data_IF_167520999759
#
_entry.id   IF_167520999759
#
_cell.length_a   1.000
_cell.length_b   1.000
_cell.length_c   1.000
_cell.angle_alpha   90.00
_cell.angle_beta   90.00
_cell.angle_gamma   90.00
#
_symmetry.space_group_name_H-M   'P 1'
#
loop_
_entity.id
_entity.type
_entity.pdbx_description
1 polymer ?
#
# COMPACT_ATOMS: atom_id res chain seq x y z
N UNK A 1 23.76 32.21 29.50
CA UNK A 1 24.82 31.18 29.90
C UNK A 1 25.32 30.50 28.97
N UNK A 2 25.97 30.68 28.43
CA UNK A 2 26.82 29.71 26.96
C UNK A 2 27.63 28.62 26.89
N UNK A 3 27.27 27.98 26.17
CA UNK A 3 27.96 27.03 25.86
C UNK A 3 28.17 26.95 24.21
N UNK A 4 29.97 26.80 24.42
CA UNK A 4 31.17 26.70 23.41
C UNK A 4 31.04 25.91 22.85
N UNK A 5 31.26 25.91 21.58
CA UNK A 5 31.87 24.82 20.36
C UNK A 5 33.31 24.43 20.54
N UNK A 6 33.49 23.28 20.67
CA UNK A 6 35.22 23.23 19.89
C UNK A 6 35.45 23.31 18.36
N UNK A 7 36.38 23.83 18.20
CA UNK A 7 36.84 23.44 16.99
C UNK A 7 38.06 22.29 16.82
N UNK A 8 37.84 21.83 15.70
CA UNK A 8 38.58 20.82 15.14
C UNK A 8 39.42 21.10 13.96
N UNK A 9 41.06 21.33 14.33
CA UNK A 9 42.43 21.74 13.46
C UNK A 9 42.53 20.48 12.34
N UNK A 10 43.12 21.35 10.88
CA UNK A 10 43.40 20.29 9.99
C UNK A 10 44.75 20.09 10.38
N UNK A 11 45.16 19.00 10.03
CA UNK A 11 46.53 18.27 9.26
C UNK A 11 46.44 17.44 8.62
N UNK A 12 47.16 18.17 7.24
CA UNK A 12 47.71 17.51 6.51
C UNK A 12 48.41 15.92 6.61
N UNK A 13 48.79 15.11 6.30
CA UNK A 13 49.82 14.32 5.47
C UNK A 13 49.67 13.45 4.40
N UNK A 14 50.43 13.59 3.02
CA UNK A 14 50.44 12.97 1.96
C UNK A 14 51.19 11.90 2.18
N UNK A 15 50.89 10.79 1.98
CA UNK A 15 51.05 9.26 1.92
C UNK A 15 50.86 8.49 0.78
N UNK A 16 51.49 8.42 -0.32
CA UNK A 16 52.10 7.07 -1.21
C UNK A 16 50.99 5.69 -1.29
N UNK A 17 50.54 6.19 -3.06
CA UNK A 17 50.32 4.90 -3.48
C UNK A 17 50.82 3.28 -3.30
N UNK A 18 49.91 2.18 -3.07
CA UNK A 18 49.94 1.64 -3.32
C UNK A 18 48.82 0.32 -3.85
N UNK A 19 48.69 -0.19 -5.47
CA UNK A 19 48.25 -1.02 -6.05
C UNK A 19 47.91 -2.36 -5.08
N UNK A 20 46.86 -2.51 -4.92
CA UNK A 20 46.51 -3.76 -4.17
C UNK A 20 44.70 -4.06 -4.73
N UNK A 21 44.74 -5.21 -5.39
CA UNK A 21 43.63 -6.38 -5.05
C UNK A 21 42.41 -6.13 -5.06
N UNK A 22 41.85 -5.70 -6.00
CA UNK A 22 40.55 -5.81 -6.27
C UNK A 22 39.67 -6.95 -5.49
N UNK A 23 39.44 -6.89 -4.16
CA UNK A 23 38.92 -8.27 -3.57
C UNK A 23 37.10 -7.60 -3.76
N UNK A 24 36.53 -8.50 -4.99
CA UNK A 24 34.77 -8.40 -4.60
C UNK A 24 34.08 -8.17 -3.32
N UNK A 25 33.66 -6.75 -3.12
CA UNK A 25 32.50 -6.68 -2.47
C UNK A 25 31.58 -7.57 -2.38
N UNK A 26 31.66 -8.54 -1.57
CA UNK A 26 30.39 -9.22 -1.70
C UNK A 26 29.21 -8.16 -1.09
N UNK A 27 28.14 -7.70 -2.43
CA UNK A 27 27.52 -7.35 -2.25
C UNK A 27 26.05 -8.24 -1.42
N UNK A 28 25.51 -7.30 -0.16
CA UNK A 28 24.74 -7.41 0.59
C UNK A 28 23.58 -7.79 -0.61
N UNK A 29 22.79 -8.49 -0.36
CA UNK A 29 21.80 -8.88 -1.55
C UNK A 29 20.92 -7.22 -0.95
N UNK A 30 20.53 -6.93 -2.32
CA UNK A 30 19.90 -5.36 -2.18
C UNK A 30 18.33 -5.58 -1.70
N UNK A 31 17.95 -4.53 -0.80
CA UNK A 31 16.93 -4.77 -0.25
C UNK A 31 15.39 -4.51 -1.53
N UNK A 32 14.87 -5.89 -1.52
CA UNK A 32 14.33 -6.18 -2.59
C UNK A 32 12.21 -6.18 -1.85
N UNK A 33 11.28 -5.35 -2.04
CA UNK A 33 10.12 -5.33 -1.35
C UNK A 33 9.33 -7.00 -2.78
N UNK A 34 9.84 -7.09 -3.67
CA UNK A 34 10.01 -8.26 -4.58
C UNK A 34 10.35 -9.35 -4.62
N UNK A 35 11.20 -9.93 -3.45
CA UNK A 35 11.68 -10.89 -2.56
C UNK A 35 11.02 -11.10 -0.82
N UNK A 36 10.74 -12.59 -1.16
CA UNK A 36 10.46 -13.15 0.10
C UNK A 36 11.14 -12.62 1.59
N UNK A 37 10.91 -12.18 2.42
CA UNK A 37 11.89 -11.70 3.29
C UNK A 37 12.26 -13.02 3.79
N UNK A 38 13.43 -13.14 4.57
CA UNK A 38 14.06 -13.47 5.82
C UNK A 38 13.68 -13.90 7.17
N UNK A 39 13.27 -14.68 7.91
CA UNK A 39 12.86 -14.36 9.31
C UNK A 39 13.11 -13.56 10.11
N UNK A 40 14.45 -13.07 9.95
CA UNK A 40 14.91 -12.34 10.48
C UNK A 40 14.80 -10.76 10.73
N UNK A 41 14.00 -10.43 8.92
CA UNK A 41 13.46 -9.11 8.95
C UNK A 41 12.07 -8.85 9.40
N UNK A 42 11.25 -10.24 9.89
CA UNK A 42 10.07 -9.86 10.74
C UNK A 42 10.48 -8.37 11.69
N UNK A 43 9.74 -7.73 11.64
CA UNK A 43 9.39 -6.72 12.80
C UNK A 43 9.00 -6.54 14.18
N UNK A 44 9.38 -6.54 14.78
CA UNK A 44 8.66 -6.49 16.57
C UNK A 44 9.07 -5.29 17.06
N UNK A 45 7.32 -5.28 17.35
CA UNK A 45 7.03 -3.91 18.38
C UNK A 45 7.41 -4.02 19.43
N UNK A 46 7.28 -2.73 20.65
CA UNK A 46 7.53 -2.62 21.98
C UNK A 46 6.24 -3.49 22.44
N UNK A 47 6.52 -4.11 23.86
CA UNK A 47 5.77 -4.42 24.84
C UNK A 47 4.58 -3.57 24.81
N UNK A 48 3.45 -4.27 24.91
CA UNK A 48 2.29 -2.97 25.11
C UNK A 48 1.68 -2.24 23.79
N UNK A 49 2.67 -2.58 22.34
CA UNK A 49 1.94 -2.16 21.40
C UNK A 49 0.49 -2.55 21.15
N UNK A 50 0.39 -3.77 21.14
CA UNK A 50 -0.97 -4.15 21.25
C UNK A 50 -1.42 -4.28 19.73
N UNK A 51 -2.78 -4.53 19.24
CA UNK A 51 -2.93 -4.78 18.14
C UNK A 51 -3.57 -2.94 17.78
N UNK A 52 -3.54 -2.86 16.56
CA UNK A 52 -3.85 -2.05 15.80
C UNK A 52 -4.51 -2.00 14.49
N UNK A 53 -5.29 -1.11 13.94
CA UNK A 53 -6.10 -1.24 12.68
C UNK A 53 -5.32 0.38 12.34
N UNK A 54 -4.90 -0.12 10.84
CA UNK A 54 -4.86 0.96 9.71
C UNK A 54 -5.97 0.56 8.41
N UNK A 55 -6.94 1.86 8.23
CA UNK A 55 -7.28 2.00 7.57
C UNK A 55 -6.73 3.26 6.36
N UNK A 56 -6.38 2.37 5.04
CA UNK A 56 -5.99 3.12 3.67
C UNK A 56 -6.63 2.91 2.87
N UNK A 57 -7.02 4.60 2.43
CA UNK A 57 -7.78 4.78 1.51
C UNK A 57 -6.95 4.94 0.21
N UNK A 58 -7.43 4.01 -1.13
CA UNK A 58 -6.39 4.60 -2.21
C UNK A 58 -7.35 5.57 -2.71
N UNK A 59 -6.61 6.61 -2.94
CA UNK A 59 -7.70 7.76 -3.18
C UNK A 59 -7.09 8.17 -4.90
N UNK A 60 -7.46 8.14 -5.40
CA UNK A 60 -7.49 7.75 -6.65
C UNK A 60 -8.27 8.68 -7.82
N UNK A 61 -7.92 8.41 -9.23
CA UNK A 61 -8.42 8.87 -9.94
C UNK A 61 -9.83 7.97 -10.67
N UNK A 62 -11.46 8.26 -11.46
CA UNK A 62 -11.95 7.46 -11.48
C UNK A 62 -11.81 7.14 -13.04
N UNK A 63 -11.50 5.86 -13.20
CA UNK A 63 -11.00 5.37 -14.59
C UNK A 63 -12.34 4.13 -15.03
N UNK A 64 -12.24 3.75 -16.24
CA UNK A 64 -13.17 2.60 -16.67
C UNK A 64 -12.85 1.24 -15.68
N UNK A 65 -12.54 0.50 -14.87
CA UNK A 65 -12.27 -0.92 -14.30
C UNK A 65 -11.85 -2.05 -15.69
N UNK A 66 -13.08 -1.78 -16.48
CA UNK A 66 -12.62 -2.42 -17.46
C UNK A 66 -12.38 -2.90 -18.77
N UNK A 67 -11.88 -1.07 -18.55
CA UNK A 67 -11.34 -0.31 -19.98
C UNK A 67 -9.46 -0.42 -20.16
N UNK A 68 -9.53 0.32 -21.23
CA UNK A 68 -7.86 0.30 -21.54
C UNK A 68 -7.62 1.56 -20.33
N UNK A 69 -6.63 1.98 -19.64
CA UNK A 69 -5.61 2.60 -19.10
C UNK A 69 -5.45 3.92 -19.94
N UNK A 70 -5.90 5.11 -19.89
CA UNK A 70 -5.52 6.51 -20.44
C UNK A 70 -5.44 7.67 -19.24
N UNK A 71 -3.82 8.00 -19.88
CA UNK A 71 -3.59 9.35 -18.79
C UNK A 71 -4.93 10.74 -18.86
N UNK A 72 -5.57 10.42 -19.99
CA UNK A 72 -6.26 11.55 -20.00
C UNK A 72 -8.09 11.58 -19.79
N UNK A 73 -8.63 10.18 -19.58
CA UNK A 73 -9.75 9.77 -19.71
C UNK A 73 -10.11 9.30 -18.10
N UNK A 74 -10.20 10.67 -16.98
CA UNK A 74 -10.27 10.42 -15.14
C UNK A 74 -11.21 11.43 -15.17
N UNK A 75 -12.03 11.24 -14.09
CA UNK A 75 -12.55 12.25 -13.45
C UNK A 75 -12.38 12.04 -12.22
N UNK A 76 -12.82 12.88 -11.31
CA UNK A 76 -12.50 13.11 -10.07
C UNK A 76 -13.97 13.62 -9.03
N UNK A 77 -14.81 12.95 -9.37
CA UNK A 77 -16.47 13.03 -8.86
C UNK A 77 -17.04 13.39 -7.69
N UNK A 78 -16.26 12.14 -7.70
CA UNK A 78 -16.45 11.49 -6.06
C UNK A 78 -15.87 12.21 -5.00
N UNK A 79 -14.57 12.89 -5.01
CA UNK A 79 -14.17 14.46 -4.15
C UNK A 79 -15.37 14.73 -3.15
N UNK A 80 -16.66 14.71 -3.76
CA UNK A 80 -17.44 15.41 -2.93
C UNK A 80 -17.48 14.21 -1.69
N UNK A 81 -17.58 12.96 -2.34
CA UNK A 81 -18.26 12.30 -0.70
C UNK A 81 -17.17 11.70 0.05
N UNK A 82 -16.05 11.91 -0.28
CA UNK A 82 -14.82 12.18 0.68
C UNK A 82 -14.92 12.72 1.88
N UNK A 83 -16.03 13.51 1.82
CA UNK A 83 -16.16 14.47 3.37
C UNK A 83 -16.98 13.86 3.74
N UNK A 84 -18.11 13.16 3.02
CA UNK A 84 -19.44 12.30 3.75
C UNK A 84 -18.30 11.07 4.71
N UNK A 85 -17.72 10.48 3.75
CA UNK A 85 -16.76 9.11 4.74
C UNK A 85 -15.87 9.97 5.38
N UNK A 86 -15.54 11.46 5.43
CA UNK A 86 -14.37 11.79 6.56
C UNK A 86 -15.00 12.18 7.89
N UNK A 87 -16.52 12.57 7.91
CA UNK A 87 -17.25 12.75 8.78
C UNK A 87 -17.77 11.68 9.76
N UNK A 88 -17.95 10.41 8.84
CA UNK A 88 -18.33 9.08 8.65
C UNK A 88 -16.76 8.39 9.86
N UNK A 89 -16.18 8.65 9.60
CA UNK A 89 -14.48 8.03 10.28
C UNK A 89 -14.45 8.85 11.25
N UNK A 90 -14.58 10.26 11.18
CA UNK A 90 -14.26 10.94 12.69
C UNK A 90 -15.43 10.17 13.59
N UNK A 91 -16.56 10.29 12.96
CA UNK A 91 -17.47 9.71 14.30
C UNK A 91 -17.48 8.20 14.88
N UNK A 92 -16.55 7.32 14.28
CA UNK A 92 -16.10 6.12 14.77
C UNK A 92 -14.85 6.40 15.00
N UNK A 93 -14.21 7.18 15.78
CA UNK A 93 -13.06 7.10 15.90
C UNK A 93 -11.45 6.89 14.88
N UNK A 94 -11.78 6.76 13.46
CA UNK A 94 -10.61 6.20 12.82
C UNK A 94 -10.39 7.61 12.67
N UNK A 95 -8.78 7.66 11.97
CA UNK A 95 -7.93 8.20 10.73
C UNK A 95 -7.67 7.93 10.27
N UNK A 96 -8.33 8.23 8.89
CA UNK A 96 -7.52 7.39 7.42
C UNK A 96 -6.69 7.60 6.83
N UNK A 97 -5.90 7.22 6.38
CA UNK A 97 -4.68 7.61 5.51
C UNK A 97 -5.03 7.33 4.24
N UNK A 98 -5.32 8.43 3.81
CA UNK A 98 -5.55 8.87 2.10
C UNK A 98 -4.29 8.58 1.31
N UNK A 99 -4.27 7.58 0.59
CA UNK A 99 -2.49 7.60 -0.95
C UNK A 99 -3.62 8.20 -1.49
N UNK A 100 -2.70 9.15 -1.96
CA UNK A 100 -2.66 9.67 -3.66
C UNK A 100 -2.23 10.25 -3.90
N UNK A 101 -3.07 9.74 -5.48
CA UNK A 101 -2.32 9.84 -6.49
C UNK A 101 -2.48 11.41 -7.26
N UNK A 102 -1.69 11.18 -8.47
CA UNK A 102 -1.28 12.52 -9.44
C UNK A 102 -2.34 13.86 -9.68
N UNK A 103 -3.85 13.17 -10.28
CA UNK A 103 -4.62 14.07 -10.42
C UNK A 103 -5.01 14.54 -9.18
N UNK A 104 -5.56 13.76 -7.78
CA UNK A 104 -6.27 13.79 -6.61
C UNK A 104 -5.28 14.87 -6.23
N UNK A 105 -3.69 14.90 -6.40
CA UNK A 105 -2.47 15.87 -5.30
C UNK A 105 -2.51 17.04 -6.61
N UNK A 106 -3.13 17.02 -7.60
CA UNK A 106 -3.09 17.97 -8.08
C UNK A 106 -4.53 18.95 -8.10
N UNK A 107 -5.43 18.52 -7.86
CA UNK A 107 -6.51 18.96 -7.38
C UNK A 107 -6.81 19.91 -6.11
N UNK A 108 -7.39 21.12 -6.99
CA UNK A 108 -7.43 22.69 -5.61
C UNK A 108 -8.38 22.14 -4.44
N UNK A 109 -9.60 21.58 -4.68
CA UNK A 109 -10.37 20.68 -4.28
C UNK A 109 -10.00 19.43 -3.41
N UNK A 110 -8.98 18.95 -3.64
CA UNK A 110 -8.73 17.89 -2.99
C UNK A 110 -7.79 18.64 -1.98
N UNK A 111 -7.14 20.21 -2.40
CA UNK A 111 -6.10 20.42 -1.59
C UNK A 111 -6.64 21.11 -0.46
N UNK A 112 -7.99 21.78 -0.64
CA UNK A 112 -8.48 22.40 0.23
C UNK A 112 -9.17 21.11 1.48
N UNK A 113 -9.88 20.21 0.74
CA UNK A 113 -10.29 19.10 1.67
C UNK A 113 -9.52 18.46 2.84
N UNK A 114 -8.51 17.85 1.69
CA UNK A 114 -7.98 17.12 2.59
C UNK A 114 -6.02 17.39 3.24
N UNK A 115 -6.35 18.57 2.91
CA UNK A 115 -5.02 19.49 3.38
C UNK A 115 -5.78 19.81 5.20
N UNK A 116 -7.18 20.35 5.19
CA UNK A 116 -7.86 20.48 6.39
C UNK A 116 -7.57 19.51 7.37
N UNK A 117 -8.31 18.09 6.78
CA UNK A 117 -8.15 17.04 7.70
C UNK A 117 -6.89 17.02 8.22
N UNK A 118 -5.96 17.13 7.42
CA UNK A 118 -4.29 17.04 7.85
C UNK A 118 -3.76 17.78 9.07
N UNK A 119 -4.27 18.87 8.69
CA UNK A 119 -3.90 20.27 9.66
C UNK A 119 -4.73 20.03 10.89
N UNK A 120 -6.53 19.32 11.21
CA UNK A 120 -6.83 19.28 12.33
C UNK A 120 -6.69 17.84 13.03
N UNK A 121 -5.29 16.77 12.23
CA UNK A 121 -4.65 15.51 12.61
C UNK A 121 -5.97 14.38 12.19
N UNK A 122 -7.11 15.02 11.64
CA UNK A 122 -7.79 13.77 11.26
C UNK A 122 -7.90 13.01 10.11
N UNK A 123 -7.07 12.99 9.49
CA UNK A 123 -6.18 12.06 8.74
C UNK A 123 -4.76 12.46 7.89
N UNK A 124 -4.12 11.24 7.45
CA UNK A 124 -2.92 11.58 6.96
C UNK A 124 -3.00 11.02 5.53
N UNK A 125 -1.95 11.69 5.23
CA UNK A 125 -2.05 11.55 3.48
C UNK A 125 -0.79 11.01 2.92
N UNK A 126 -0.69 9.66 2.46
CA UNK A 126 0.40 8.90 1.69
C UNK A 126 0.76 9.30 0.40
N UNK A 127 1.05 7.99 -0.26
CA UNK A 127 1.32 8.48 -2.02
C UNK A 127 0.89 6.89 -2.37
N UNK A 128 0.36 7.26 -3.71
CA UNK A 128 -0.02 6.26 -4.06
C UNK A 128 0.18 6.68 -5.74
N UNK A 129 1.49 5.27 -6.41
CA UNK A 129 1.85 5.81 -7.94
C UNK A 129 0.98 4.94 -9.02
N UNK A 130 0.28 5.69 -9.72
CA UNK A 130 -0.32 5.47 -10.70
C UNK A 130 0.53 5.81 -12.18
N UNK A 131 1.17 4.48 -12.92
CA UNK A 131 1.63 5.70 -13.98
C UNK A 131 1.43 6.12 -14.70
N UNK A 132 0.35 5.80 -15.54
CA UNK A 132 -0.44 6.14 -16.29
C UNK A 132 -1.18 7.49 -16.22
N UNK A 133 -1.46 7.99 -15.39
CA UNK A 133 -1.57 9.91 -14.93
C UNK A 133 -0.30 10.70 -14.29
N UNK A 134 0.41 9.56 -13.93
CA UNK A 134 1.43 10.92 -13.33
C UNK A 134 3.10 11.02 -14.21
N UNK A 135 3.11 12.16 -14.40
CA UNK A 135 3.78 12.93 -15.21
C UNK A 135 5.54 12.22 -15.20
N UNK A 136 6.61 12.18 -15.80
CA UNK A 136 6.63 12.32 -16.93
C UNK A 136 6.04 10.97 -17.98
N UNK A 137 4.96 11.64 -19.28
CA UNK A 137 4.72 10.54 -20.25
C UNK A 137 5.29 10.39 -20.98
N UNK A 138 6.62 9.21 -20.74
CA UNK A 138 7.07 8.99 -21.50
C UNK A 138 7.62 7.23 -21.94
N UNK A 139 6.35 6.78 -21.29
CA UNK A 139 5.86 4.86 -21.91
C UNK A 139 4.49 5.22 -22.52
N UNK A 140 4.59 4.09 -23.03
CA UNK A 140 3.29 3.73 -23.87
C UNK A 140 2.12 3.23 -22.54
N UNK A 141 1.22 3.90 -22.60
CA UNK A 141 0.13 3.41 -21.63
C UNK A 141 -0.72 2.16 -21.87
N UNK A 142 -0.27 1.69 -21.48
CA UNK A 142 -0.67 -0.10 -21.44
C UNK A 142 -0.66 -1.02 -20.49
N UNK A 143 -1.47 -2.22 -20.25
CA UNK A 143 -1.45 -3.11 -18.52
C UNK A 143 0.02 -3.36 -18.50
N UNK A 144 0.91 -3.41 -19.03
CA UNK A 144 2.36 -3.92 -18.72
C UNK A 144 2.55 -2.78 -17.90
N UNK A 145 2.89 -1.55 -18.33
CA UNK A 145 3.08 -0.30 -17.89
C UNK A 145 2.65 0.21 -16.73
N UNK A 146 1.63 -0.14 -16.80
CA UNK A 146 0.94 0.34 -15.40
C UNK A 146 1.08 -0.19 -13.93
N UNK A 147 1.77 -1.39 -14.27
CA UNK A 147 2.11 -1.53 -12.77
C UNK A 147 3.75 -0.66 -12.91
N UNK A 148 4.09 0.09 -12.38
CA UNK A 148 5.31 0.84 -12.00
C UNK A 148 6.82 0.22 -12.11
N UNK A 149 6.71 -0.80 -11.35
CA UNK A 149 7.91 -1.78 -11.24
C UNK A 149 8.60 -2.43 -12.52
N UNK A 150 7.70 -1.81 -13.89
CA UNK A 150 7.81 -2.82 -15.05
C UNK A 150 8.41 -1.38 -15.84
N UNK A 151 8.21 -0.39 -15.53
CA UNK A 151 9.05 0.59 -16.13
C UNK A 151 10.49 0.96 -15.82
N UNK A 152 11.42 1.28 -16.73
CA UNK A 152 12.83 1.42 -16.55
C UNK A 152 13.04 2.72 -14.97
N UNK A 153 13.76 2.22 -14.30
CA UNK A 153 14.05 2.58 -12.56
C UNK A 153 13.99 4.16 -12.57
N UNK A 154 14.78 4.74 -13.91
CA UNK A 154 15.01 5.93 -13.84
C UNK A 154 13.41 7.06 -14.08
N UNK A 155 12.42 6.20 -15.11
CA UNK A 155 11.16 6.48 -15.07
C UNK A 155 10.04 6.55 -13.86
N UNK A 156 10.30 5.36 -13.48
CA UNK A 156 9.54 4.65 -12.28
C UNK A 156 10.17 5.99 -10.97
N UNK A 157 11.19 5.86 -10.39
CA UNK A 157 12.00 7.39 -9.87
C UNK A 157 11.28 8.61 -10.05
N UNK A 158 11.56 8.81 -11.32
CA UNK A 158 11.63 10.54 -11.96
C UNK A 158 9.56 10.57 -11.10
N UNK A 159 8.60 9.87 -12.14
CA UNK A 159 6.87 9.84 -11.54
C UNK A 159 6.81 10.01 -10.38
N UNK A 160 7.41 9.24 -9.16
CA UNK A 160 7.67 9.35 -7.81
C UNK A 160 7.64 10.20 -6.85
N UNK A 161 9.00 10.87 -7.43
CA UNK A 161 9.46 11.78 -6.77
C UNK A 161 8.65 13.56 -7.03
N UNK A 162 8.48 13.59 -8.61
CA UNK A 162 7.40 14.43 -8.79
C UNK A 162 6.20 14.75 -8.24
N UNK A 163 5.24 13.03 -7.87
CA UNK A 163 4.43 13.17 -7.24
C UNK A 163 4.30 13.45 -5.49
N UNK A 164 5.71 13.05 -5.01
CA UNK A 164 6.10 13.36 -3.30
C UNK A 164 6.12 14.71 -3.76
N UNK A 165 7.13 15.37 -4.46
CA UNK A 165 7.28 16.66 -4.73
C UNK A 165 5.92 17.75 -4.44
N UNK A 166 4.69 16.88 -5.42
CA UNK A 166 3.62 17.94 -5.85
C UNK A 166 2.70 17.57 -4.28
N UNK A 167 2.77 16.19 -3.30
CA UNK A 167 2.17 16.02 -2.19
C UNK A 167 2.74 17.40 -1.31
N UNK A 168 4.01 17.32 -0.90
CA UNK A 168 4.57 18.14 -0.15
C UNK A 168 4.18 19.65 -0.23
N UNK A 169 4.58 20.28 -1.29
CA UNK A 169 3.91 21.47 -1.96
C UNK A 169 2.66 21.86 -1.66
N UNK A 170 1.63 20.52 -2.14
CA UNK A 170 0.07 21.54 -2.25
C UNK A 170 -0.69 21.22 -0.54
N UNK A 171 0.23 20.28 0.18
CA UNK A 171 -0.37 19.67 1.48
C UNK A 171 0.46 19.95 2.67
N UNK A 172 1.51 20.62 2.36
CA UNK A 172 2.20 21.25 3.69
C UNK A 172 2.89 20.09 4.53
N UNK A 173 2.80 18.75 4.17
CA UNK A 173 3.17 16.94 4.66
C UNK A 173 4.32 16.47 4.12
N UNK A 174 4.48 16.18 4.96
CA UNK A 174 6.06 15.16 4.06
C UNK A 174 5.02 13.51 4.33
N UNK A 175 5.03 12.76 3.31
CA UNK A 175 4.36 11.70 3.21
C UNK A 175 5.12 10.55 3.62
N UNK A 176 4.88 9.58 4.58
CA UNK A 176 5.79 8.30 5.54
C UNK A 176 5.43 7.51 4.70
N UNK A 177 4.33 7.08 3.96
CA UNK A 177 3.55 5.41 3.36
C UNK A 177 3.37 5.67 1.94
N UNK A 178 3.98 4.76 1.36
CA UNK A 178 3.48 4.82 -0.09
C UNK A 178 2.80 3.26 -0.50
N UNK A 179 2.04 3.82 -1.33
CA UNK A 179 1.43 2.26 -1.99
C UNK A 179 1.49 2.28 -3.64
N UNK A 180 2.44 1.49 -4.58
CA UNK A 180 2.34 1.18 -5.41
C UNK A 180 1.09 1.08 -6.61
N UNK A 181 0.08 1.49 -7.51
CA UNK A 181 -0.80 1.29 -7.98
C UNK A 181 -0.87 -0.01 -8.57
N UNK A 182 -1.84 -0.69 -8.53
CA UNK A 182 -1.63 -2.11 -8.56
C UNK A 182 -1.05 -3.07 -8.19
N UNK A 183 -0.65 -2.45 -6.78
CA UNK A 183 0.58 -3.16 -5.98
C UNK A 183 2.14 -3.56 -6.77
N UNK A 184 1.90 -2.65 -7.97
CA UNK A 184 3.17 -2.69 -8.93
C UNK A 184 4.40 -2.26 -8.61
N UNK A 185 5.06 -3.25 -7.69
CA UNK A 185 6.56 -2.88 -6.64
C UNK A 185 7.71 -3.24 -8.08
N UNK A 186 8.57 -2.73 -7.90
CA UNK A 186 10.03 -3.02 -8.90
C UNK A 186 11.25 -3.71 -8.08
N UNK A 187 12.26 -3.76 -9.04
CA UNK A 187 13.34 -4.19 -7.84
C UNK A 187 13.64 -3.19 -7.62
N UNK A 188 13.87 -2.04 -7.75
CA UNK A 188 14.27 -0.97 -7.02
C UNK A 188 13.25 0.00 -6.54
N UNK A 189 12.52 -0.38 -5.66
CA UNK A 189 10.92 0.22 -5.72
C UNK A 189 11.76 0.63 -4.20
N UNK A 190 12.58 -0.73 -3.05
CA UNK A 190 12.62 -0.59 -1.79
C UNK A 190 14.13 0.34 -1.52
N UNK A 191 14.79 0.84 -2.81
CA UNK A 191 15.83 2.04 -2.74
C UNK A 191 15.61 3.23 -3.04
N UNK A 192 14.69 3.18 -3.79
CA UNK A 192 13.77 4.63 -4.45
C UNK A 192 12.99 5.48 -3.04
N UNK A 193 12.46 4.28 -2.41
CA UNK A 193 11.86 4.61 -0.86
C UNK A 193 12.56 5.22 0.19
N UNK A 194 13.29 4.38 0.09
CA UNK A 194 14.87 4.65 1.48
C UNK A 194 15.33 5.93 1.30
N UNK A 195 15.30 6.30 -0.28
CA UNK A 195 16.57 7.79 -0.78
C UNK A 195 15.67 8.69 -0.81
N UNK A 196 14.16 8.53 -1.07
CA UNK A 196 13.16 9.32 -0.63
C UNK A 196 12.78 9.99 0.77
N UNK A 197 13.20 8.85 1.91
CA UNK A 197 12.62 8.83 3.28
C UNK A 197 11.15 8.62 3.60
N UNK A 198 10.63 7.93 2.59
CA UNK A 198 9.09 6.79 2.67
C UNK A 198 9.94 5.48 3.64
N UNK A 199 8.88 6.03 4.97
CA UNK A 199 9.06 5.22 6.34
C UNK A 199 8.57 3.92 6.06
N UNK A 200 7.27 3.51 5.49
CA UNK A 200 6.52 2.68 5.25
C UNK A 200 5.82 2.56 3.91
N UNK A 201 5.88 0.90 3.43
CA UNK A 201 5.59 0.61 1.98
C UNK A 201 4.33 -0.37 2.48
N UNK A 202 3.08 -0.22 1.67
CA UNK A 202 2.00 -0.80 1.73
C UNK A 202 1.78 -1.01 0.53
N UNK A 203 2.63 -1.78 0.02
CA UNK A 203 2.34 -2.29 -1.48
C UNK A 203 1.82 -3.76 -1.73
N UNK A 204 2.66 -4.68 -0.57
CA UNK A 204 2.51 -5.84 -0.46
C UNK A 204 0.87 -6.52 -0.27
N UNK A 205 0.76 -7.24 -1.47
CA UNK A 205 -0.72 -7.88 -1.50
C UNK A 205 -0.32 -9.91 -0.69
N UNK A 206 -0.35 -10.04 0.12
CA UNK A 206 0.16 -11.54 0.73
C UNK A 206 -0.96 -12.26 0.37
N UNK A 207 -0.33 -13.53 -0.07
CA UNK A 207 -0.95 -14.45 -0.86
C UNK A 207 -1.45 -14.48 -2.66
N UNK A 208 -1.42 -13.27 -2.92
CA UNK A 208 -1.55 -13.02 -4.03
C UNK A 208 -0.31 -12.95 -5.56
N UNK A 209 -0.72 -13.25 -6.59
CA UNK A 209 0.36 -13.39 -7.78
C UNK A 209 -0.49 -12.77 -9.09
N UNK A 210 0.28 -11.59 -8.94
CA UNK A 210 0.22 -10.94 -9.97
C UNK A 210 0.49 -10.97 -11.50
N UNK A 211 1.76 -11.90 -11.59
CA UNK A 211 2.15 -11.98 -12.76
C UNK A 211 1.53 -12.64 -13.64
N UNK A 212 -0.03 -13.14 -13.92
CA UNK A 212 -0.76 -13.42 -14.91
C UNK A 212 -1.02 -12.20 -15.57
N UNK A 213 -0.64 -10.81 -15.20
CA UNK A 213 -1.33 -9.43 -15.15
C UNK A 213 0.11 -8.51 -15.77
N UNK A 214 1.39 -9.32 -15.35
CA UNK A 214 2.52 -8.35 -15.54
C UNK A 214 3.08 -7.98 -14.75
N UNK A 215 2.36 -8.04 -13.00
CA UNK A 215 2.74 -7.59 -11.51
C UNK A 215 3.44 -8.71 -11.13
N UNK A 216 4.19 -8.35 -9.52
CA UNK A 216 5.01 -9.09 -8.90
C UNK A 216 4.23 -10.60 -8.40
N UNK A 217 4.94 -11.52 -7.85
CA UNK A 217 4.12 -12.50 -7.06
C UNK A 217 4.20 -12.29 -5.80
N UNK A 218 3.31 -12.02 -4.62
CA UNK A 218 3.55 -11.89 -3.11
C UNK A 218 3.06 -13.05 -2.61
N UNK A 219 2.41 -14.15 -3.77
CA UNK A 219 1.80 -15.77 -2.87
C UNK A 219 2.52 -16.09 -1.78
N UNK A 220 4.30 -15.88 -1.68
CA UNK A 220 4.57 -16.31 -0.45
C UNK A 220 5.17 -15.11 0.34
N UNK A 221 4.94 -14.17 0.09
CA UNK A 221 5.44 -12.73 1.31
C UNK A 221 4.27 -13.07 2.89
N UNK A 222 5.20 -12.59 3.89
CA UNK A 222 4.63 -13.19 5.38
C UNK A 222 3.28 -11.82 4.91
N UNK A 223 2.39 -12.52 5.75
CA UNK A 223 1.54 -11.50 6.74
C UNK A 223 1.51 -10.61 7.57
N UNK A 224 2.73 -10.48 8.43
CA UNK A 224 3.35 -9.91 9.25
C UNK A 224 3.99 -8.77 8.74
N UNK A 225 4.28 -7.32 9.71
CA UNK A 225 5.00 -6.54 9.03
C UNK A 225 6.52 -6.51 8.74
N UNK A 226 7.42 -6.21 8.04
CA UNK A 226 8.73 -6.57 8.01
C UNK A 226 9.97 -5.60 7.62
N UNK A 227 11.21 -5.15 8.05
CA UNK A 227 11.68 -5.12 7.80
C UNK A 227 12.47 -4.90 6.07
N UNK A 228 12.16 -4.53 5.45
CA UNK A 228 13.18 -4.74 4.04
C UNK A 228 14.50 -4.44 3.92
N UNK A 229 14.75 -3.43 4.59
CA UNK A 229 16.51 -3.39 4.57
C UNK A 229 17.03 -3.42 6.43
N UNK A 230 18.12 -4.05 6.26
CA UNK A 230 18.86 -4.05 7.73
C UNK A 230 18.85 -2.80 8.40
N UNK A 231 18.84 -1.79 8.06
CA UNK A 231 19.02 -0.78 8.76
C UNK A 231 17.59 -0.29 9.00
N UNK A 232 16.53 -0.82 9.28
CA UNK A 232 15.59 -0.63 9.12
C UNK A 232 14.56 0.81 8.78
N UNK A 233 15.17 1.20 8.06
CA UNK A 233 14.80 2.46 7.36
C UNK A 233 13.15 2.14 6.47
N UNK A 234 12.38 1.21 6.36
CA UNK A 234 11.59 0.97 5.38
C UNK A 234 10.97 -0.07 6.37
N UNK A 235 9.66 0.20 6.38
CA UNK A 235 8.91 -1.05 6.96
C UNK A 235 8.19 -1.51 5.91
N UNK A 236 7.88 -2.79 5.34
CA UNK A 236 6.34 -2.85 4.83
C UNK A 236 5.39 -3.92 5.76
N UNK A 237 4.21 -3.17 5.86
CA UNK A 237 3.01 -3.37 6.09
C UNK A 237 1.74 -4.00 5.00
N UNK A 238 1.97 -5.02 5.21
CA UNK A 238 1.28 -6.03 4.11
C UNK A 238 -0.61 -5.50 4.34
N UNK A 239 -0.77 -5.23 3.35
CA UNK A 239 -2.67 -5.83 3.46
C UNK A 239 -2.97 -6.93 3.87
N UNK A 240 -3.97 -6.92 4.96
CA UNK A 240 -3.76 -7.95 5.57
C UNK A 240 -5.06 -8.75 4.51
N UNK A 241 -4.50 -10.24 4.26
CA UNK A 241 -5.38 -11.23 3.92
C UNK A 241 -4.76 -12.51 4.37
N UNK A 242 -5.77 -13.07 4.75
CA UNK A 242 -5.87 -14.16 5.56
C UNK A 242 -6.60 -15.72 4.88
N UNK A 243 -6.16 -16.87 5.52
CA UNK A 243 -6.65 -17.82 4.85
C UNK A 243 -7.92 -18.28 6.32
N UNK A 244 -9.23 -18.74 6.23
CA UNK A 244 -10.12 -19.36 6.49
C UNK A 244 -10.42 -20.46 6.15
N UNK A 245 -10.74 -21.06 7.10
CA UNK A 245 -11.67 -22.71 7.03
C UNK A 245 -10.83 -24.09 7.47
N UNK A 246 -11.40 -25.01 7.40
CA UNK A 246 -10.83 -25.79 8.09
C UNK A 246 -8.99 -26.69 7.15
N UNK A 247 -9.05 -26.10 6.08
CA UNK A 247 -7.95 -26.28 5.58
C UNK A 247 -6.87 -24.86 5.61
N UNK A 248 -7.35 -23.56 6.27
CA UNK A 248 -6.34 -22.91 6.33
C UNK A 248 -5.08 -22.97 6.28
N UNK A 249 -4.43 -23.58 7.05
CA UNK A 249 -3.10 -23.61 7.09
C UNK A 249 -1.82 -24.61 6.39
N UNK A 250 -3.06 -25.05 5.15
CA UNK A 250 -2.64 -25.27 3.86
C UNK A 250 -3.20 -24.33 2.52
N UNK A 251 -3.80 -23.54 3.28
CA UNK A 251 -4.32 -22.53 1.97
C UNK A 251 -3.06 -21.93 1.38
N UNK A 252 -1.71 -21.78 1.78
CA UNK A 252 -0.37 -20.75 0.91
C UNK A 252 -0.01 -21.98 -0.36
N UNK A 253 -0.45 -23.25 -0.06
CA UNK A 253 0.16 -24.04 -1.04
C UNK A 253 -1.34 -24.92 -2.24
N UNK A 254 -2.89 -25.24 -1.29
CA UNK A 254 -4.01 -25.26 -1.81
C UNK A 254 -4.55 -24.50 -2.77
N UNK A 255 -4.19 -23.30 -2.06
CA UNK A 255 -5.28 -22.07 -3.07
C UNK A 255 -5.35 -22.02 -4.12
N UNK A 256 -3.48 -21.77 -5.00
CA UNK A 256 -3.27 -21.20 -6.25
C UNK A 256 -3.38 -22.63 -6.78
N UNK A 257 -3.24 -23.92 -6.56
CA UNK A 257 -3.29 -25.10 -7.38
C UNK A 257 -5.26 -25.04 -7.88
N UNK A 258 -6.63 -24.70 -7.00
CA UNK A 258 -7.06 -24.91 -7.14
C UNK A 258 -7.83 -23.67 -7.60
N UNK A 259 -7.21 -22.58 -7.71
CA UNK A 259 -7.36 -21.67 -8.27
C UNK A 259 -7.27 -21.85 -10.07
N UNK A 260 -6.72 -22.88 -10.50
CA UNK A 260 -6.18 -23.32 -11.88
C UNK A 260 -8.12 -24.27 -12.23
N UNK A 261 -8.83 -24.33 -11.12
CA UNK A 261 -9.70 -25.19 -11.41
C UNK A 261 -10.84 -24.55 -11.60
N UNK A 262 -12.02 -23.95 -12.74
CA UNK A 262 -12.89 -23.42 -12.71
C UNK A 262 -14.21 -23.39 -11.42
N UNK A 263 -14.43 -22.47 -10.77
CA UNK A 263 -15.34 -22.61 -9.89
C UNK A 263 -14.61 -23.46 -8.81
N UNK A 264 -13.47 -23.80 -8.50
CA UNK A 264 -13.26 -24.53 -6.58
C UNK A 264 -12.63 -24.07 -5.95
N UNK A 265 -12.48 -22.63 -6.28
CA UNK A 265 -11.91 -21.77 -4.99
C UNK A 265 -13.40 -21.22 -4.29
N UNK A 266 -14.99 -21.58 -5.12
CA UNK A 266 -16.06 -20.40 -4.83
C UNK A 266 -16.41 -21.80 -3.93
N UNK A 267 -16.40 -23.38 -4.20
CA UNK A 267 -16.78 -24.49 -3.41
C UNK A 267 -16.33 -24.51 -2.48
N UNK A 268 -14.57 -24.69 -2.29
CA UNK A 268 -14.17 -24.84 -1.41
C UNK A 268 -14.31 -24.02 -0.14
N UNK A 269 -14.87 -22.19 -0.51
CA UNK A 269 -15.60 -21.30 0.62
C UNK A 269 -16.92 -21.45 1.15
N UNK A 270 -18.08 -21.86 -0.19
CA UNK A 270 -19.21 -22.64 0.37
C UNK A 270 -19.21 -23.90 1.30
N UNK A 271 -18.16 -24.27 1.11
CA UNK A 271 -18.27 -26.04 1.90
C UNK A 271 -17.49 -25.94 3.48
N UNK A 272 -16.62 -24.10 3.02
CA UNK A 272 -16.00 -24.00 4.76
C UNK A 272 -14.66 -24.83 4.46
N UNK A 273 -14.05 -25.14 3.63
CA UNK A 273 -13.19 -25.92 3.88
C UNK A 273 -11.04 -24.88 3.73
N UNK A 274 -12.18 -23.83 2.69
CA UNK A 274 -10.68 -22.85 2.46
C UNK A 274 -11.25 -21.74 1.93
N UNK A 275 -10.96 -20.85 2.59
CA UNK A 275 -11.18 -18.87 1.89
C UNK A 275 -10.21 -18.02 2.03
N UNK A 276 -10.22 -17.57 1.33
CA UNK A 276 -9.15 -16.21 0.87
C UNK A 276 -10.03 -15.12 1.19
N UNK A 277 -9.93 -14.22 2.49
CA UNK A 277 -10.33 -13.18 3.17
C UNK A 277 -9.50 -12.24 3.24
N UNK A 278 -9.54 -10.58 2.48
CA UNK A 278 -8.86 -9.27 2.66
C UNK A 278 -9.73 -8.60 3.10
N UNK A 279 -9.18 -8.04 4.69
CA UNK A 279 -9.99 -6.84 5.03
C UNK A 279 -10.41 -5.30 4.06
N UNK A 280 -11.33 -5.85 3.26
CA UNK A 280 -11.91 -4.73 2.55
C UNK A 280 -13.65 -4.55 2.15
N UNK A 281 -14.49 -3.84 2.53
CA UNK A 281 -15.36 -3.75 1.46
C UNK A 281 -15.95 -4.20 0.23
N UNK A 282 -15.04 -3.91 -0.42
CA UNK A 282 -14.88 -4.33 -1.87
C UNK A 282 -15.12 -6.26 -2.17
N UNK A 283 -16.21 -6.18 -2.00
CA UNK A 283 -16.45 -7.63 -2.63
C UNK A 283 -16.13 -8.60 -1.60
N UNK A 284 -16.11 -8.16 0.03
CA UNK A 284 -15.85 -9.05 1.42
C UNK A 284 -17.24 -9.29 1.68
N UNK A 285 -17.86 -9.98 2.18
CA UNK A 285 -18.96 -9.38 3.13
C UNK A 285 -18.34 -9.30 4.79
N UNK A 286 -19.01 -8.32 5.35
CA UNK A 286 -18.86 -8.27 6.45
C UNK A 286 -19.03 -9.26 7.67
N UNK A 287 -19.46 -10.79 7.37
CA UNK A 287 -19.02 -11.43 8.42
C UNK A 287 -17.94 -12.26 8.27
N UNK A 288 -17.79 -11.96 6.50
CA UNK A 288 -16.25 -12.64 6.31
C UNK A 288 -15.14 -11.55 6.80
N UNK A 289 -15.01 -10.27 6.71
CA UNK A 289 -14.33 -9.70 7.72
C UNK A 289 -14.22 -10.08 8.69
N UNK A 290 -15.16 -10.31 9.19
CA UNK A 290 -14.79 -10.48 11.14
C UNK A 290 -14.13 -11.81 11.14
N UNK A 291 -14.52 -12.94 10.51
CA UNK A 291 -13.74 -14.35 10.30
C UNK A 291 -12.05 -13.56 10.05
N UNK A 292 -12.08 -13.24 9.70
CA UNK A 292 -11.07 -12.85 8.64
C UNK A 292 -9.79 -12.18 9.78
N UNK A 293 -10.89 -10.99 10.38
CA UNK A 293 -10.20 -10.66 11.83
C UNK A 293 -10.05 -11.56 13.13
N UNK A 294 -10.55 -12.54 13.14
CA UNK A 294 -10.20 -13.35 14.03
C UNK A 294 -9.26 -14.12 13.86
N UNK A 295 -9.07 -14.62 12.10
CA UNK A 295 -7.96 -15.49 11.70
C UNK A 295 -6.31 -14.59 11.78
N UNK A 296 -6.32 -13.54 11.83
CA UNK A 296 -5.76 -12.63 11.80
C UNK A 296 -5.39 -12.27 13.22
N UNK A 297 -6.02 -12.31 14.36
CA UNK A 297 -5.56 -11.98 15.42
C UNK A 297 -5.11 -13.81 16.08
N UNK A 298 -5.75 -14.78 16.17
CA UNK A 298 -5.19 -15.97 16.52
C UNK A 298 -3.76 -16.18 15.88
N UNK A 299 -3.46 -15.73 14.40
CA UNK A 299 -2.11 -15.94 14.09
C UNK A 299 -0.64 -14.49 14.17
N UNK A 300 -1.01 -13.66 15.45
CA UNK A 300 -0.59 -12.81 16.26
C UNK A 300 -0.80 -11.45 15.32
N UNK A 301 -0.83 -11.29 14.28
CA UNK A 301 -0.60 -9.89 13.48
C UNK A 301 -1.30 -8.54 14.43
N UNK A 302 0.11 -7.79 14.41
CA UNK A 302 0.34 -7.10 15.50
C UNK A 302 -0.51 -5.57 14.64
N UNK A 303 -0.74 -5.69 13.14
CA UNK A 303 -1.24 -4.67 12.07
C UNK A 303 -2.12 -4.80 11.51
N UNK A 304 -3.34 -4.95 11.17
CA UNK A 304 -4.46 -4.89 10.18
C UNK A 304 -4.96 -3.93 9.61
N UNK A 305 -4.18 -3.91 8.51
CA UNK A 305 -4.20 -3.40 7.19
C UNK A 305 -5.90 -3.46 6.42
N UNK A 306 -6.62 -2.69 6.39
CA UNK A 306 -7.53 -2.29 5.30
C UNK A 306 -7.84 -1.18 4.59
N UNK A 307 -8.18 -1.70 3.82
CA UNK A 307 -8.24 -1.03 2.23
C UNK A 307 -9.08 -1.05 1.62
N UNK A 308 -9.62 0.54 0.76
CA UNK A 308 -10.69 0.24 -0.25
C UNK A 308 -10.48 1.55 -1.42
N UNK A 309 -10.97 1.98 -2.63
CA UNK A 309 -10.54 3.28 -3.72
C UNK A 309 -11.44 3.92 -3.38
N UNK A 310 -10.93 5.02 -3.40
CA UNK A 310 -11.96 6.54 -3.27
C UNK A 310 -13.27 6.02 -3.69
N UNK A 311 -12.77 6.10 -5.02
CA UNK A 311 -14.37 6.02 -5.77
C UNK A 311 -15.32 5.15 -5.22
N UNK A 312 -15.02 3.78 -4.73
CA UNK A 312 -16.47 3.04 -4.47
C UNK A 312 -17.00 4.47 -3.45
N UNK A 313 -17.12 5.41 -3.03
CA UNK A 313 -17.55 6.42 -2.00
C UNK A 313 -19.08 7.05 -3.08
N UNK A 314 -18.86 6.53 -4.02
CA UNK A 314 -19.87 6.68 -4.72
C UNK A 314 -20.54 6.13 -6.36
N UNK A 315 -21.64 5.59 -5.83
CA UNK A 315 -22.36 4.85 -6.81
C UNK A 315 -21.84 4.56 -7.98
N UNK A 316 -21.47 4.30 -8.79
CA UNK A 316 -21.52 3.64 -10.55
C UNK A 316 -20.10 3.73 -10.99
N UNK A 317 -19.16 4.40 -9.72
CA UNK A 317 -17.75 4.55 -10.39
C UNK A 317 -17.21 3.17 -10.22
N UNK A 318 -17.32 2.01 -9.28
CA UNK A 318 -16.66 1.05 -9.67
C UNK A 318 -17.49 -0.41 -9.39
N UNK A 319 -16.80 -1.43 -10.00
CA UNK A 319 -17.89 -2.22 -9.58
C UNK A 319 -18.51 -3.19 -8.98
N UNK A 320 -18.50 -2.56 -7.46
CA UNK A 320 -18.10 -2.92 -5.93
C UNK A 320 -19.52 -2.41 -5.55
N UNK A 321 -19.23 -0.83 -6.03
CA UNK A 321 -20.54 0.09 -5.42
C UNK A 321 -21.33 0.76 -6.78
N UNK A 322 -22.29 0.05 -6.91
CA UNK A 322 -23.20 0.45 -8.21
C UNK A 322 -24.41 1.15 -7.78
N UNK A 323 -25.07 0.94 -6.50
CA UNK A 323 -26.29 1.34 -6.39
C UNK A 323 -25.95 2.37 -4.83
N UNK A 324 -26.99 2.87 -4.58
CA UNK A 324 -27.17 3.53 -3.17
C UNK A 324 -27.22 2.55 -2.05
N UNK A 325 -28.22 1.27 -2.85
CA UNK A 325 -27.89 0.38 -1.62
C UNK A 325 -26.51 -0.71 -1.24
N UNK A 326 -25.89 -0.50 -1.97
CA UNK A 326 -24.43 -0.96 -1.91
C UNK A 326 -23.89 -0.19 -1.29
N UNK A 327 -23.76 1.53 -1.67
CA UNK A 327 -23.05 2.37 -1.03
C UNK A 327 -23.64 2.18 1.09
N UNK A 328 -24.73 2.20 1.23
CA UNK A 328 -25.18 1.89 2.54
C UNK A 328 -24.54 0.70 2.70
N UNK A 329 -24.57 -0.39 2.42
CA UNK A 329 -23.86 -2.25 2.60
C UNK A 329 -22.62 -1.71 3.46
N UNK A 330 -21.92 -0.74 2.30
CA UNK A 330 -20.19 -0.17 2.08
C UNK A 330 -20.26 0.00 3.82
N UNK A 331 -20.89 1.22 3.95
CA UNK A 331 -20.86 2.05 5.37
C UNK A 331 -21.36 1.09 6.74
N UNK A 332 -22.21 0.37 6.24
CA UNK A 332 -22.61 -0.88 7.23
C UNK A 332 -21.60 -1.88 7.58
N UNK A 333 -21.01 -2.20 6.49
CA UNK A 333 -19.97 -3.04 6.20
C UNK A 333 -18.49 -2.45 7.29
N UNK A 334 -18.35 -1.30 6.74
CA UNK A 334 -17.41 -0.26 7.92
C UNK A 334 -17.85 0.08 9.02
N UNK A 335 -18.60 0.16 9.59
CA UNK A 335 -19.43 0.10 11.17
C UNK A 335 -19.42 -1.16 12.37
N UNK A 336 -19.66 -2.09 10.95
CA UNK A 336 -19.92 -2.82 11.70
C UNK A 336 -18.39 -3.86 12.18
N UNK A 337 -16.93 -3.76 11.23
CA UNK A 337 -15.87 -4.41 11.44
C UNK A 337 -15.24 -3.19 12.35
N UNK A 338 -15.53 -1.91 12.83
CA UNK A 338 -15.06 -0.86 13.39
C UNK A 338 -15.14 -0.81 15.25
N UNK A 339 -16.84 -1.33 14.88
CA UNK A 339 -17.51 -2.13 16.52
C UNK A 339 -16.99 -2.94 16.80
N UNK A 340 -16.40 -3.98 15.74
CA UNK A 340 -15.65 -5.27 16.07
C UNK A 340 -14.37 -5.26 17.03
N UNK A 341 -13.56 -4.36 16.31
CA UNK A 341 -12.25 -4.14 16.53
C UNK A 341 -12.11 -3.16 17.66
#
# INVERSE_FOLDING_TARGET
MGIETPAIGASNERGAMSAGGDRGVSGNPSASLRSVPAPRQKARFAPGFGQRSLLTVDTEEEFDWEGDFSASDHGLKHLKSIAEFQQFAENIGVVPTYLIDWPIASSGRAQEMLGDYVRRGTAEIGIQLHPWVNPPFEEDVNPYNSYAGNLPHALEREKFLRLQERIIERFNCTPQIYRAGRYGLGTQSARMLTDARVAIDSSVRSLYDYRPGGGPDYSQHPLEPYWVDDRHRLLELPLTTVFWGLLRHQGRWLFPRMAKLPRANGILARTRLLERIALTPEGVPKEAAIRGIDMAIDDGLPVLVLSFHSPSLMPGLTPYVRSEDDLDEFYDWLRGVYAYL
#
